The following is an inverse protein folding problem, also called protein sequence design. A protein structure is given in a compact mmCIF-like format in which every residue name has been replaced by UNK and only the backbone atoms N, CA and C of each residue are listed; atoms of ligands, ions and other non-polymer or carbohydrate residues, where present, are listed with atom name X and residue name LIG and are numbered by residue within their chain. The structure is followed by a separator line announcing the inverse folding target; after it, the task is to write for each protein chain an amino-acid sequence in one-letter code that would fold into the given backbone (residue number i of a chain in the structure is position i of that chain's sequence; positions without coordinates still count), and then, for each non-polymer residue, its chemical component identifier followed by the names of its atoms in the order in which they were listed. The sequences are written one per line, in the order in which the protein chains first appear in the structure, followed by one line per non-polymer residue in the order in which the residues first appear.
data_IF_185096709402
#
_entry.id   IF_185096709402
#
_cell.length_a   1.000
_cell.length_b   1.000
_cell.length_c   1.000
_cell.angle_alpha   90.00
_cell.angle_beta   90.00
_cell.angle_gamma   90.00
#
_symmetry.space_group_name_H-M   'P 1'
#
loop_
_entity.id
_entity.type
_entity.pdbx_description
1 polymer ?
#
# COMPACT_ATOMS: atom_id res chain seq x y z
N UNK A 1 50.50 -63.95 -15.78
CA UNK A 1 49.46 -63.78 -14.78
C UNK A 1 48.12 -62.87 -14.62
N UNK A 2 47.41 -63.67 -14.95
CA UNK A 2 45.83 -62.63 -15.29
C UNK A 2 45.54 -62.55 -13.86
N UNK A 3 44.96 -61.39 -14.01
CA UNK A 3 44.29 -60.25 -12.74
C UNK A 3 43.00 -59.68 -13.04
N UNK A 4 41.37 -60.63 -13.23
CA UNK A 4 40.55 -60.94 -13.58
C UNK A 4 39.33 -59.86 -12.98
N UNK A 5 39.29 -58.44 -12.85
CA UNK A 5 38.98 -57.75 -11.85
C UNK A 5 37.30 -58.08 -11.70
N UNK A 6 36.53 -58.35 -10.86
CA UNK A 6 34.80 -58.85 -10.45
C UNK A 6 34.56 -57.07 -10.41
N UNK A 7 33.99 -56.56 -11.26
CA UNK A 7 33.24 -55.43 -10.72
C UNK A 7 31.92 -55.13 -11.05
N UNK A 8 31.40 -56.25 -10.30
CA UNK A 8 29.89 -56.23 -10.74
C UNK A 8 29.01 -56.51 -9.34
N UNK A 9 28.18 -56.16 -8.58
CA UNK A 9 27.12 -56.72 -7.85
C UNK A 9 27.14 -55.75 -6.95
N UNK A 10 27.79 -54.22 -6.86
CA UNK A 10 27.40 -53.26 -5.60
C UNK A 10 26.23 -52.48 -6.40
N UNK A 11 26.07 -52.28 -7.43
CA UNK A 11 24.73 -51.14 -7.94
C UNK A 11 23.72 -51.16 -8.21
N UNK A 12 23.34 -52.62 -8.24
CA UNK A 12 21.71 -52.79 -8.15
C UNK A 12 21.31 -53.06 -6.76
N UNK A 13 22.35 -52.76 -5.88
CA UNK A 13 21.07 -52.75 -4.37
C UNK A 13 20.86 -51.46 -3.84
N UNK A 14 21.14 -50.32 -4.22
CA UNK A 14 20.99 -49.09 -3.61
C UNK A 14 19.62 -48.14 -4.06
N UNK A 15 19.40 -48.90 -5.64
CA UNK A 15 18.24 -48.62 -6.71
C UNK A 15 17.03 -49.06 -6.10
N UNK A 16 16.64 -50.23 -5.51
CA UNK A 16 15.18 -50.63 -5.03
C UNK A 16 14.50 -50.24 -3.31
N UNK A 17 15.96 -49.47 -2.60
CA UNK A 17 15.57 -49.14 -1.74
C UNK A 17 14.71 -47.98 -1.53
N UNK A 18 14.94 -47.02 -2.50
CA UNK A 18 14.32 -45.69 -2.97
C UNK A 18 12.85 -45.81 -3.41
N UNK A 19 12.17 -47.22 -3.48
CA UNK A 19 11.37 -47.05 -4.22
C UNK A 19 9.41 -47.92 -3.22
N UNK A 20 10.04 -48.08 -2.11
CA UNK A 20 9.32 -48.38 -1.29
C UNK A 20 8.63 -48.01 0.13
N UNK A 21 9.60 -46.54 -0.31
CA UNK A 21 9.05 -45.72 0.91
C UNK A 21 7.42 -44.65 0.57
N UNK A 22 7.16 -44.74 -0.52
CA UNK A 22 6.28 -44.24 -0.87
C UNK A 22 4.87 -44.20 -1.22
N UNK A 23 4.40 -45.44 -0.74
CA UNK A 23 2.68 -45.65 -0.36
C UNK A 23 2.69 -46.67 0.66
N UNK A 24 2.60 -45.71 1.92
CA UNK A 24 1.59 -45.56 2.93
C UNK A 24 0.91 -43.80 3.05
N UNK A 25 -0.34 -44.87 2.04
CA UNK A 25 -1.16 -43.55 1.97
C UNK A 25 -1.74 -43.66 3.51
N UNK A 26 -1.77 -42.68 4.02
CA UNK A 26 -2.30 -42.37 5.28
C UNK A 26 -3.50 -42.05 5.08
N UNK A 27 -4.79 -42.39 5.76
CA UNK A 27 -5.98 -42.13 5.08
C UNK A 27 -6.18 -40.85 5.44
N UNK A 28 -6.83 -40.18 4.90
CA UNK A 28 -6.46 -37.87 4.61
C UNK A 28 -6.91 -38.33 6.48
N UNK A 29 -6.06 -37.46 7.03
CA UNK A 29 -6.65 -36.92 8.06
C UNK A 29 -8.00 -36.31 8.21
N UNK A 30 -8.56 -35.89 9.17
CA UNK A 30 -9.66 -35.44 8.44
C UNK A 30 -8.94 -34.01 9.19
N UNK A 31 -9.40 -32.74 8.33
CA UNK A 31 -8.97 -31.40 8.41
C UNK A 31 -9.01 -31.25 10.20
N UNK A 32 -8.00 -30.92 10.38
CA UNK A 32 -8.02 -30.56 12.09
C UNK A 32 -8.94 -29.01 12.11
N UNK A 33 -9.54 -29.30 12.80
CA UNK A 33 -10.30 -28.24 12.78
C UNK A 33 -9.90 -26.91 13.55
N UNK A 34 -8.54 -26.92 13.53
CA UNK A 34 -7.39 -25.51 14.49
C UNK A 34 -7.07 -24.82 13.17
N UNK A 35 -7.47 -25.22 11.44
CA UNK A 35 -6.93 -24.53 10.61
C UNK A 35 -8.15 -23.19 9.61
N UNK A 36 -9.12 -22.82 11.13
CA UNK A 36 -9.98 -21.69 10.46
C UNK A 36 -8.93 -20.44 10.31
N UNK A 37 -8.20 -20.10 10.57
CA UNK A 37 -6.75 -19.19 10.37
C UNK A 37 -6.69 -18.50 8.79
N UNK A 38 -6.34 -20.09 7.99
CA UNK A 38 -5.88 -19.77 6.81
C UNK A 38 -6.99 -19.54 5.79
N UNK A 39 -8.89 -19.48 5.55
CA UNK A 39 -9.13 -18.78 5.42
C UNK A 39 -10.15 -17.78 5.64
N UNK A 40 -9.44 -16.94 6.95
CA UNK A 40 -9.94 -15.37 6.90
C UNK A 40 -9.24 -14.50 6.17
N UNK A 41 -8.93 -14.79 5.54
CA UNK A 41 -8.22 -13.89 4.62
C UNK A 41 -8.80 -13.77 3.15
N UNK A 42 -8.17 -12.77 2.41
CA UNK A 42 -8.47 -12.74 1.02
C UNK A 42 -7.44 -11.81 -0.01
N UNK A 43 -6.64 -12.84 -1.15
CA UNK A 43 -5.28 -11.99 -1.29
C UNK A 43 -5.95 -10.72 -2.22
N UNK A 44 -5.75 -9.58 -2.04
CA UNK A 44 -5.92 -8.36 -3.12
C UNK A 44 -4.63 -7.89 -3.55
N UNK A 45 -4.66 -7.98 -4.80
CA UNK A 45 -3.33 -7.44 -5.74
C UNK A 45 -3.50 -6.17 -5.89
N UNK A 46 -2.81 -5.17 -5.10
CA UNK A 46 -2.95 -4.02 -5.24
C UNK A 46 -1.73 -3.38 -6.52
N UNK A 47 -2.47 -2.51 -7.03
CA UNK A 47 -1.67 -1.91 -8.40
C UNK A 47 -1.79 -0.24 -8.10
N UNK A 48 -0.54 0.27 -8.21
CA UNK A 48 -0.45 1.56 -8.35
C UNK A 48 0.04 2.31 -9.54
N UNK A 49 -0.65 3.03 -10.14
CA UNK A 49 -0.28 3.83 -11.58
C UNK A 49 0.60 5.24 -11.13
N UNK A 50 1.76 4.98 -11.17
CA UNK A 50 2.94 5.93 -11.01
C UNK A 50 3.08 7.07 -12.09
N UNK A 51 2.94 6.68 -12.85
CA UNK A 51 2.69 7.92 -14.21
C UNK A 51 1.94 8.60 -14.65
N UNK A 52 1.83 9.94 -14.45
CA UNK A 52 0.72 11.16 -15.18
C UNK A 52 1.33 10.85 -16.97
N UNK A 53 0.60 10.21 -17.64
CA UNK A 53 1.08 10.30 -18.75
C UNK A 53 0.08 11.64 -18.82
N UNK A 54 0.70 12.83 -18.43
CA UNK A 54 0.29 14.36 -19.05
C UNK A 54 0.50 14.16 -20.63
N UNK A 55 -0.49 13.77 -21.30
CA UNK A 55 -0.09 14.57 -22.84
C UNK A 55 0.13 15.85 -22.79
N UNK A 56 1.09 16.55 -23.36
CA UNK A 56 1.52 17.92 -23.72
C UNK A 56 0.44 18.42 -24.18
N UNK A 57 -0.13 19.40 -23.56
CA UNK A 57 -1.22 20.41 -24.61
C UNK A 57 -0.65 21.65 -24.37
N UNK A 58 -0.02 22.10 -25.62
CA UNK A 58 0.60 23.00 -25.99
C UNK A 58 1.63 23.96 -25.16
N UNK A 59 2.77 23.22 -24.54
CA UNK A 59 3.90 23.89 -23.74
C UNK A 59 4.59 23.84 -24.49
N UNK A 60 5.67 25.09 -24.16
CA UNK A 60 7.27 24.79 -24.90
C UNK A 60 7.77 23.37 -24.99
N UNK A 61 8.60 23.20 -25.88
CA UNK A 61 9.03 22.19 -25.51
C UNK A 61 10.67 22.08 -24.84
N UNK A 62 10.60 21.81 -23.49
CA UNK A 62 11.17 21.68 -22.57
C UNK A 62 10.86 21.70 -21.01
N UNK A 63 9.29 21.55 -20.79
CA UNK A 63 8.87 21.27 -19.52
C UNK A 63 8.99 20.23 -18.80
N UNK A 64 9.43 19.70 -18.01
CA UNK A 64 9.95 18.48 -17.26
C UNK A 64 8.66 19.04 -16.20
N UNK A 65 7.74 17.73 -16.51
CA UNK A 65 6.50 17.77 -15.80
C UNK A 65 6.84 17.11 -14.01
N UNK A 66 7.77 16.24 -14.57
CA UNK A 66 7.97 15.42 -13.07
C UNK A 66 9.56 14.95 -13.17
N UNK A 67 10.02 14.82 -12.17
CA UNK A 67 11.23 14.32 -12.10
C UNK A 67 11.45 12.47 -11.83
N UNK A 68 11.84 11.51 -12.12
CA UNK A 68 11.81 10.35 -11.47
C UNK A 68 11.79 10.65 -10.11
N UNK A 69 12.57 11.07 -9.38
CA UNK A 69 12.53 11.31 -8.07
C UNK A 69 11.30 12.18 -6.90
N UNK A 70 10.71 12.89 -8.22
CA UNK A 70 9.31 13.21 -7.63
C UNK A 70 8.57 12.10 -7.82
N UNK A 71 8.66 11.01 -8.52
CA UNK A 71 7.44 10.11 -8.46
C UNK A 71 8.18 8.50 -7.62
N UNK A 72 9.44 8.64 -6.89
CA UNK A 72 9.78 7.66 -6.35
C UNK A 72 9.26 7.21 -4.71
N UNK A 73 8.75 5.87 -4.66
CA UNK A 73 7.81 5.72 -3.84
C UNK A 73 9.35 4.75 -2.79
N UNK A 74 9.33 5.70 -2.01
CA UNK A 74 10.33 5.07 -0.86
C UNK A 74 9.65 4.41 0.43
N UNK A 75 7.97 4.79 0.86
CA UNK A 75 7.33 4.28 1.66
C UNK A 75 6.01 4.54 1.27
N UNK A 76 5.15 3.68 1.66
CA UNK A 76 3.81 3.11 1.31
C UNK A 76 2.97 2.56 2.49
N UNK A 77 1.87 3.63 2.96
CA UNK A 77 1.13 3.10 3.50
C UNK A 77 -0.16 2.89 3.20
N UNK A 78 -1.18 1.33 3.44
CA UNK A 78 -1.76 1.02 3.02
C UNK A 78 -3.17 0.72 3.80
N UNK A 79 -4.06 1.74 4.35
CA UNK A 79 -5.12 1.80 5.53
C UNK A 79 -6.31 1.34 4.69
N UNK A 80 -7.04 -0.12 5.72
CA UNK A 80 -8.15 -0.61 5.39
C UNK A 80 -9.12 -0.31 6.50
N UNK A 81 -9.93 0.52 6.23
CA UNK A 81 -11.32 0.44 6.71
C UNK A 81 -12.36 -0.63 6.15
N UNK A 82 -12.75 -0.97 7.45
CA UNK A 82 -14.03 -2.29 7.63
C UNK A 82 -15.91 -2.00 8.14
N UNK A 83 -16.27 -2.83 7.52
CA UNK A 83 -18.24 -2.74 7.97
C UNK A 83 -19.06 -3.55 7.90
N UNK A 84 -19.38 -3.90 8.49
CA UNK A 84 -20.73 -5.03 8.29
C UNK A 84 -21.55 -4.91 7.20
N UNK A 85 -21.64 -3.63 6.23
CA UNK A 85 -22.71 -3.46 5.65
C UNK A 85 -22.17 -2.26 4.70
N UNK A 86 -22.38 -2.66 3.63
CA UNK A 86 -21.92 -1.76 2.62
C UNK A 86 -21.73 -0.59 2.60
N UNK A 87 -23.20 0.34 3.43
CA UNK A 87 -23.53 1.65 3.25
C UNK A 87 -23.38 1.96 4.72
N UNK A 88 -22.66 1.20 6.07
CA UNK A 88 -22.41 1.33 7.12
C UNK A 88 -21.27 2.37 7.40
N UNK A 89 -20.93 2.82 8.34
CA UNK A 89 -20.03 3.42 9.28
C UNK A 89 -18.53 2.26 8.89
N UNK A 90 -17.27 3.15 8.61
CA UNK A 90 -16.47 1.97 8.04
C UNK A 90 -15.21 2.97 9.32
N UNK A 91 -14.41 1.87 9.98
CA UNK A 91 -13.44 1.93 10.87
C UNK A 91 -12.54 1.12 10.72
N UNK A 92 -10.99 1.79 10.90
CA UNK A 92 -10.17 1.31 10.75
C UNK A 92 -10.15 -0.22 10.99
N UNK A 93 -9.52 -1.14 10.02
CA UNK A 93 -9.31 -2.74 10.28
C UNK A 93 -8.02 -3.15 10.27
N UNK A 94 -7.07 -2.75 9.52
CA UNK A 94 -5.49 -3.08 9.67
C UNK A 94 -4.89 -1.99 8.71
N UNK A 95 -3.31 -2.40 8.51
CA UNK A 95 -2.60 -0.97 8.01
C UNK A 95 -1.70 -1.92 7.52
N UNK A 96 -1.39 -2.17 5.97
CA UNK A 96 0.19 -2.42 5.16
C UNK A 96 1.18 -1.60 5.40
N UNK A 97 2.09 -1.93 5.25
CA UNK A 97 3.46 -0.88 5.29
C UNK A 97 4.42 -1.49 4.07
N UNK A 98 4.88 -0.61 3.54
CA UNK A 98 6.24 -0.81 2.54
C UNK A 98 7.35 0.52 3.08
N UNK A 99 8.51 -0.14 2.87
CA UNK A 99 9.42 0.96 3.68
C UNK A 99 10.80 0.55 2.50
N UNK A 100 11.47 1.34 2.04
CA UNK A 100 12.75 0.89 1.10
C UNK A 100 13.85 0.54 1.94
N UNK A 101 13.66 1.66 2.89
CA UNK A 101 14.62 0.92 4.01
C UNK A 101 13.82 0.17 4.89
N UNK A 102 14.19 -1.11 4.82
CA UNK A 102 13.65 -2.37 5.62
C UNK A 102 14.10 -1.94 7.11
N UNK A 103 14.40 -1.55 7.55
CA UNK A 103 14.93 -0.98 8.83
C UNK A 103 13.72 0.00 9.59
N UNK A 104 12.92 0.54 8.54
CA UNK A 104 12.07 1.53 9.23
C UNK A 104 10.47 0.51 9.18
N UNK A 105 10.43 -0.15 10.89
CA UNK A 105 9.61 -0.67 10.91
C UNK A 105 8.07 0.13 11.44
N UNK A 106 6.80 -0.48 11.29
CA UNK A 106 5.98 0.44 11.60
C UNK A 106 5.38 -0.61 12.90
N UNK A 107 5.19 0.27 14.03
CA UNK A 107 4.72 -0.71 15.04
C UNK A 107 3.65 -1.07 15.29
N UNK A 108 2.69 -1.83 15.85
CA UNK A 108 1.53 -2.26 15.98
C UNK A 108 1.14 -3.33 15.79
N UNK A 109 0.09 -4.51 16.04
CA UNK A 109 0.00 -5.30 15.55
C UNK A 109 -0.75 -6.03 14.54
N UNK A 110 -1.58 -4.16 14.57
CA UNK A 110 -2.68 -4.60 13.01
C UNK A 110 -1.46 -3.95 11.79
N UNK A 111 -0.41 -3.82 11.96
CA UNK A 111 0.37 -3.29 10.86
C UNK A 111 1.25 -4.58 10.41
N UNK A 112 1.18 -4.68 8.99
CA UNK A 112 1.94 -5.82 8.24
C UNK A 112 2.82 -5.05 6.87
N UNK A 113 4.33 -5.65 7.23
CA UNK A 113 4.62 -5.28 5.72
C UNK A 113 4.66 -5.75 4.44
N UNK A 114 4.95 -5.54 3.53
CA UNK A 114 4.41 -6.06 2.09
C UNK A 114 6.02 -5.54 1.31
N UNK A 115 6.16 -6.89 0.04
CA UNK A 115 7.00 -6.11 -0.70
C UNK A 115 6.30 -5.10 -1.72
N UNK A 116 6.69 -4.02 -2.21
CA UNK A 116 6.50 -3.22 -3.33
C UNK A 116 7.51 -4.00 -5.16
N UNK A 117 6.65 -4.91 -5.62
CA UNK A 117 7.33 -4.78 -6.35
C UNK A 117 7.25 -3.39 -8.25
N UNK A 118 8.44 -2.94 -8.21
CA UNK A 118 8.18 -1.71 -8.84
C UNK A 118 8.63 -2.50 -10.52
N UNK A 119 7.54 -1.64 -11.53
CA UNK A 119 7.59 -2.55 -12.63
C UNK A 119 7.71 -0.33 -13.42
N UNK A 120 8.16 -0.67 -14.67
CA UNK A 120 8.30 0.63 -15.84
C UNK A 120 6.97 1.70 -15.82
N UNK A 121 5.95 0.78 -15.31
CA UNK A 121 4.58 1.96 -15.40
C UNK A 121 3.70 1.75 -14.64
N UNK A 122 3.71 0.57 -13.78
CA UNK A 122 2.93 0.03 -12.03
C UNK A 122 3.97 -0.22 -11.42
N UNK A 123 3.44 -0.23 -10.00
CA UNK A 123 4.21 -0.75 -9.12
C UNK A 123 2.81 -1.36 -8.67
N UNK A 124 3.43 -3.01 -8.14
CA UNK A 124 2.47 -4.04 -7.34
C UNK A 124 2.80 -4.41 -6.32
N UNK A 125 1.61 -5.29 -5.51
CA UNK A 125 1.68 -5.74 -3.91
C UNK A 125 0.78 -6.73 -3.81
N UNK A 126 0.85 -7.59 -2.88
CA UNK A 126 -0.05 -8.66 -2.56
C UNK A 126 -0.50 -8.28 -1.37
N UNK A 127 -1.48 -8.37 -1.01
CA UNK A 127 -2.06 -7.88 0.67
C UNK A 127 -3.35 -8.82 0.55
N UNK A 128 -3.14 -9.39 1.68
CA UNK A 128 -4.25 -10.40 2.65
C UNK A 128 -4.85 -10.08 3.27
N UNK A 129 -6.17 -9.54 3.19
CA UNK A 129 -7.33 -8.96 3.39
C UNK A 129 -7.93 -9.40 4.36
N UNK A 130 -8.62 -9.36 5.92
CA UNK A 130 -9.09 -9.93 6.66
C UNK A 130 -11.16 -10.05 5.48
N UNK A 131 -11.20 -11.43 5.74
CA UNK A 131 -12.79 -11.60 5.48
C UNK A 131 -13.86 -11.19 5.97
N UNK A 132 -15.16 -11.28 5.70
CA UNK A 132 -16.51 -10.77 6.58
C UNK A 132 -16.78 -9.39 6.62
N UNK A 133 -16.34 -8.74 6.22
CA UNK A 133 -16.43 -7.32 5.64
C UNK A 133 -16.87 -6.52 4.48
N UNK A 134 -17.17 -5.31 4.41
CA UNK A 134 -17.05 -4.73 3.16
C UNK A 134 -16.25 -3.53 3.29
N UNK A 135 -14.47 -3.43 2.57
CA UNK A 135 -13.51 -2.72 2.88
C UNK A 135 -13.46 -1.92 1.60
N UNK A 136 -13.22 -0.26 2.64
CA UNK A 136 -12.17 0.63 1.55
C UNK A 136 -11.15 1.09 1.94
N UNK A 137 -10.20 1.18 1.18
CA UNK A 137 -8.91 1.24 0.99
C UNK A 137 -8.02 2.83 0.97
N UNK A 138 -7.07 2.90 1.58
CA UNK A 138 -6.32 4.58 1.29
C UNK A 138 -4.77 4.17 1.18
N UNK A 139 -4.32 4.87 0.63
CA UNK A 139 -3.14 5.01 0.39
C UNK A 139 -2.52 5.88 0.80
N UNK A 140 -0.81 5.93 1.10
CA UNK A 140 -0.82 7.27 1.54
C UNK A 140 0.81 6.77 0.94
N UNK A 141 1.50 7.08 -0.17
CA UNK A 141 2.85 7.22 -0.19
C UNK A 141 3.71 8.14 0.25
N UNK A 142 5.25 7.82 0.72
CA UNK A 142 5.91 9.11 1.33
C UNK A 142 5.39 10.21 1.95
N UNK A 143 4.63 9.50 3.42
CA UNK A 143 3.84 9.79 4.25
C UNK A 143 4.92 10.88 5.32
N UNK A 144 4.32 11.69 5.55
CA UNK A 144 5.26 12.44 7.09
C UNK A 144 4.29 11.81 8.26
N UNK A 145 4.56 12.63 9.21
CA UNK A 145 3.19 12.51 10.00
C UNK A 145 1.79 12.59 10.04
N UNK A 146 1.11 11.92 10.68
CA UNK A 146 -0.36 11.96 10.38
C UNK A 146 -0.76 13.18 11.79
N UNK A 147 -1.10 14.27 11.41
CA UNK A 147 -1.48 15.04 12.27
C UNK A 147 -3.01 15.34 12.66
N UNK A 148 -3.75 15.86 13.60
CA UNK A 148 -4.95 15.63 13.78
C UNK A 148 -5.04 17.31 13.83
N UNK A 149 -6.43 17.41 14.32
CA UNK A 149 -7.51 18.84 14.51
C UNK A 149 -6.77 19.87 14.81
N UNK A 150 -6.04 18.88 16.29
CA UNK A 150 -5.39 19.52 17.00
C UNK A 150 -4.03 20.07 17.33
N UNK A 151 -3.31 19.39 16.47
CA UNK A 151 -1.94 19.71 15.62
C UNK A 151 -1.26 18.81 16.28
N UNK A 152 -1.29 17.67 17.12
CA UNK A 152 -0.99 16.64 17.57
C UNK A 152 -0.90 15.55 16.56
N UNK A 153 0.73 14.69 16.98
CA UNK A 153 0.56 13.11 16.10
C UNK A 153 -0.37 11.95 16.41
N UNK A 154 -1.10 11.96 15.32
CA UNK A 154 -1.89 11.12 15.74
C UNK A 154 -1.68 9.29 15.82
N UNK A 155 -1.35 8.50 16.65
CA UNK A 155 -1.14 7.47 17.39
C UNK A 155 -2.05 6.55 17.65
N UNK A 156 -3.08 6.72 17.41
CA UNK A 156 -4.47 6.07 18.39
C UNK A 156 -5.03 4.84 17.72
N UNK A 157 -4.13 4.36 16.44
CA UNK A 157 -5.04 3.02 15.63
C UNK A 157 -5.21 2.08 16.57
N UNK A 158 -6.38 1.69 16.59
CA UNK A 158 -7.07 0.38 16.96
C UNK A 158 -7.95 -0.21 15.83
N UNK A 159 -7.44 -1.39 16.13
CA UNK A 159 -8.36 -2.18 14.65
C UNK A 159 -9.47 -3.17 15.62
N UNK A 160 -10.40 -2.59 14.10
CA UNK A 160 -11.79 -3.26 14.55
C UNK A 160 -11.75 -4.66 14.35
N UNK A 161 -12.35 -5.22 15.57
CA UNK A 161 -12.15 -7.09 15.62
C UNK A 161 -13.74 -7.63 15.64
N UNK A 162 -13.20 -8.78 14.64
CA UNK A 162 -14.11 -9.52 14.59
C UNK A 162 -13.95 -10.84 15.82
N UNK A 163 -15.56 -11.48 16.50
CA UNK A 163 -15.26 -12.57 17.43
C UNK A 163 -15.25 -13.78 16.87
N UNK A 164 -16.05 -13.94 15.75
CA UNK A 164 -16.30 -14.99 15.20
C UNK A 164 -16.44 -14.77 13.49
N UNK A 165 -15.27 -14.63 12.66
CA UNK A 165 -15.66 -14.35 11.35
C UNK A 165 -16.01 -15.63 10.85
N UNK A 166 -17.65 -15.13 9.81
CA UNK A 166 -18.24 -15.95 8.73
C UNK A 166 -19.17 -17.22 9.75
N UNK A 167 -19.15 -16.74 11.33
CA UNK A 167 -20.46 -17.04 11.64
C UNK A 167 -21.67 -16.28 12.25
N UNK A 168 -22.82 -16.83 12.05
CA UNK A 168 -23.71 -15.97 12.76
C UNK A 168 -23.89 -15.22 13.67
N UNK A 169 -23.03 -15.60 14.81
CA UNK A 169 -23.06 -15.17 15.75
C UNK A 169 -21.58 -14.40 16.19
N UNK A 170 -21.30 -13.76 15.18
CA UNK A 170 -20.00 -12.84 14.83
C UNK A 170 -20.43 -11.54 15.75
N UNK A 171 -20.15 -11.03 16.00
CA UNK A 171 -19.99 -9.42 16.73
C UNK A 171 -18.80 -8.55 16.01
N UNK A 172 -19.22 -7.70 16.00
CA UNK A 172 -18.08 -6.71 15.37
C UNK A 172 -17.79 -5.47 16.27
N UNK A 173 -16.74 -5.14 16.88
CA UNK A 173 -16.14 -3.87 17.57
C UNK A 173 -15.93 -3.39 16.68
N UNK A 174 -16.05 -1.97 16.71
CA UNK A 174 -15.47 -0.85 15.16
C UNK A 174 -14.06 -0.45 16.31
N UNK A 175 -13.34 -0.12 14.96
CA UNK A 175 -11.76 0.10 15.07
C UNK A 175 -11.80 2.01 15.46
N UNK A 176 -10.22 2.46 15.56
CA UNK A 176 -10.23 3.77 15.70
C UNK A 176 -9.03 3.97 14.40
N UNK A 177 -9.20 4.95 14.11
CA UNK A 177 -9.95 5.89 13.53
C UNK A 177 -11.11 5.66 12.90
N UNK A 178 -12.10 6.30 13.06
CA UNK A 178 -13.41 6.03 11.79
C UNK A 178 -12.75 6.69 10.50
N UNK A 179 -13.27 6.26 9.66
CA UNK A 179 -13.15 6.37 7.89
C UNK A 179 -13.00 8.03 7.92
N UNK A 180 -14.24 8.58 8.44
CA UNK A 180 -14.15 10.12 8.55
C UNK A 180 -13.34 10.87 9.62
N UNK A 181 -12.81 10.53 10.49
CA UNK A 181 -12.12 11.22 11.23
C UNK A 181 -10.56 10.87 10.59
N UNK A 182 -10.09 9.70 9.83
CA UNK A 182 -9.31 9.64 9.08
C UNK A 182 -8.82 10.53 7.75
N UNK A 183 -10.12 10.51 7.53
CA UNK A 183 -9.82 11.77 6.33
C UNK A 183 -9.43 12.98 6.62
N UNK A 184 -9.82 13.71 7.37
CA UNK A 184 -10.07 14.80 8.48
C UNK A 184 -7.91 15.08 8.56
N UNK A 185 -7.42 13.79 8.93
CA UNK A 185 -5.71 14.09 9.67
C UNK A 185 -5.18 14.41 7.97
N UNK A 186 -4.08 15.21 8.61
CA UNK A 186 -3.53 16.44 8.00
C UNK A 186 -1.87 16.34 7.65
N UNK A 187 -0.93 16.22 6.92
CA UNK A 187 0.37 15.91 6.66
C UNK A 187 1.00 17.41 7.55
N UNK A 188 2.25 16.59 8.47
CA UNK A 188 2.87 17.64 8.98
C UNK A 188 3.18 18.68 8.12
N UNK A 189 4.22 19.88 8.83
CA UNK A 189 4.27 21.02 7.99
C UNK A 189 4.87 20.84 6.72
N UNK A 190 5.07 20.80 5.67
CA UNK A 190 5.70 20.69 4.26
C UNK A 190 6.10 21.97 3.56
N UNK A 191 7.49 22.02 4.53
CA UNK A 191 8.43 23.03 4.19
C UNK A 191 9.99 22.98 3.34
N UNK A 192 10.99 23.46 2.25
CA UNK A 192 11.96 23.32 1.80
C UNK A 192 12.52 23.72 3.89
N UNK A 193 13.78 23.46 3.37
CA UNK A 193 15.04 23.50 4.29
C UNK A 193 15.11 25.14 4.31
N UNK A 194 15.58 25.43 3.40
CA UNK A 194 15.74 27.17 2.53
C UNK A 194 14.49 27.81 1.89
N UNK A 195 14.37 28.87 2.33
CA UNK A 195 13.06 29.91 1.34
C UNK A 195 13.47 29.70 -0.29
N UNK A 196 14.76 29.51 -0.51
CA UNK A 196 15.06 29.55 -2.13
C UNK A 196 14.97 28.01 -2.51
N UNK A 197 15.06 26.86 -1.86
CA UNK A 197 14.94 25.49 -2.61
C UNK A 197 13.84 25.11 -2.77
N UNK A 198 13.79 24.03 -3.66
CA UNK A 198 12.54 23.44 -4.03
C UNK A 198 12.63 22.38 -3.02
N UNK A 199 11.27 21.90 -2.54
CA UNK A 199 10.79 20.72 -1.82
C UNK A 199 11.16 19.67 -2.39
N UNK A 200 12.11 19.18 -1.64
CA UNK A 200 13.29 17.91 -1.83
C UNK A 200 12.56 16.54 -1.62
N UNK A 201 12.85 15.76 -2.45
CA UNK A 201 11.56 14.44 -2.12
C UNK A 201 12.66 13.74 -1.11
N UNK A 202 11.40 12.80 -0.35
CA UNK A 202 9.99 12.07 -1.31
C UNK A 202 9.01 12.94 -1.13
N UNK A 203 7.75 13.16 -2.06
CA UNK A 203 6.82 14.00 -2.09
C UNK A 203 5.47 13.01 -1.77
N UNK A 204 4.77 13.51 -0.68
CA UNK A 204 3.64 12.68 -0.40
C UNK A 204 2.45 12.77 -1.57
N UNK A 205 1.79 11.43 -1.55
CA UNK A 205 1.01 11.24 -2.74
C UNK A 205 -0.03 10.38 -1.91
N UNK A 206 -1.55 10.87 -2.18
CA UNK A 206 -2.43 10.04 -2.31
C UNK A 206 -3.32 9.41 -2.89
N UNK A 207 -3.61 7.91 -2.76
CA UNK A 207 -4.69 7.50 -3.30
C UNK A 207 -5.92 6.82 -2.51
N UNK A 208 -7.21 6.91 -2.73
CA UNK A 208 -8.34 6.31 -2.38
C UNK A 208 -9.40 5.34 -3.42
N UNK A 209 -9.07 4.27 -2.71
CA UNK A 209 -10.43 3.23 -2.85
C UNK A 209 -11.66 2.93 -2.31
N UNK A 210 -12.63 4.03 -2.60
CA UNK A 210 -13.53 4.64 -1.89
C UNK A 210 -15.16 3.53 -1.98
N UNK A 211 -15.16 2.85 -3.26
CA UNK A 211 -16.34 2.14 -3.52
C UNK A 211 -15.90 0.55 -2.95
N UNK A 212 -16.79 0.42 -2.13
CA UNK A 212 -16.95 -0.50 -1.12
C UNK A 212 -16.24 -1.97 -2.06
N UNK A 213 -15.35 -2.57 -1.55
CA UNK A 213 -15.03 -4.15 -1.91
C UNK A 213 -15.47 -5.22 -0.95
N UNK A 214 -16.29 -5.80 -1.62
CA UNK A 214 -17.03 -7.09 -0.47
C UNK A 214 -16.49 -8.30 -0.38
N UNK A 215 -15.69 -8.25 0.49
CA UNK A 215 -14.66 -9.42 1.51
C UNK A 215 -16.03 -10.29 2.28
N UNK A 216 -17.07 -10.08 1.74
CA UNK A 216 -18.51 -10.94 3.28
C UNK A 216 -18.26 -12.27 2.87
N UNK A 217 -18.02 -12.88 1.64
CA UNK A 217 -18.12 -14.49 1.21
C UNK A 217 -16.63 -15.04 1.58
N UNK A 218 -16.97 -15.57 2.31
CA UNK A 218 -15.83 -17.04 2.70
C UNK A 218 -15.42 -17.53 1.81
N UNK A 219 -16.00 -18.36 0.67
CA UNK A 219 -16.32 -19.15 -0.24
C UNK A 219 -14.94 -18.99 -1.59
N UNK A 220 -15.13 -17.61 -0.90
CA UNK A 220 -14.59 -17.01 -2.29
C UNK A 220 -13.00 -16.60 -1.87
N UNK A 221 -12.00 -17.88 -3.20
CA UNK A 221 -10.56 -17.74 -2.85
C UNK A 221 -9.93 -16.37 -3.99
N UNK A 222 -10.49 -16.37 -5.05
CA UNK A 222 -9.95 -15.65 -6.02
C UNK A 222 -9.53 -14.54 -5.36
N UNK A 223 -8.33 -13.97 -6.33
CA UNK A 223 -7.58 -13.19 -5.80
C UNK A 223 -8.37 -11.76 -6.70
N UNK A 224 -8.33 -10.38 -5.98
CA UNK A 224 -9.43 -9.26 -6.43
C UNK A 224 -8.05 -8.21 -7.14
N UNK A 225 -8.37 -7.68 -7.79
CA UNK A 225 -7.66 -6.49 -8.32
C UNK A 225 -7.91 -5.01 -7.84
N UNK A 226 -7.36 -4.10 -7.34
CA UNK A 226 -7.67 -2.65 -6.54
C UNK A 226 -6.68 -1.76 -7.29
N UNK A 227 -6.98 -0.97 -8.52
CA UNK A 227 -6.05 0.19 -8.88
C UNK A 227 -6.19 1.07 -8.39
N UNK A 228 -5.18 1.70 -8.00
CA UNK A 228 -4.84 3.23 -7.40
C UNK A 228 -4.22 4.33 -8.39
N UNK A 229 -4.86 5.29 -8.27
CA UNK A 229 -4.01 6.70 -9.24
C UNK A 229 -3.42 7.38 -7.54
N UNK A 230 -2.20 6.99 -7.42
CA UNK A 230 -1.79 8.40 -7.10
C UNK A 230 -1.28 9.74 -7.56
N UNK A 231 -1.95 10.54 -6.31
CA UNK A 231 -1.70 12.03 -6.63
C UNK A 231 -0.94 13.17 -5.43
N UNK A 232 -0.21 13.29 -6.36
CA UNK A 232 0.55 14.15 -5.18
C UNK A 232 -0.46 15.10 -4.79
N UNK A 233 0.34 15.58 -3.72
CA UNK A 233 -0.57 16.22 -2.22
C UNK A 233 0.13 17.68 -2.86
N UNK A 234 1.39 18.26 -3.45
CA UNK A 234 1.48 18.99 -3.49
C UNK A 234 1.64 20.10 -5.14
N UNK A 235 1.92 21.14 -5.63
CA UNK A 235 1.87 21.38 -6.82
C UNK A 235 3.62 21.98 -7.04
N UNK A 236 3.97 22.15 -7.87
CA UNK A 236 4.91 22.52 -8.38
C UNK A 236 5.18 23.87 -8.97
N UNK A 237 5.17 25.19 -9.38
CA UNK A 237 5.29 26.60 -10.59
C UNK A 237 6.79 26.56 -10.67
N UNK A 238 7.06 26.57 -11.82
CA UNK A 238 8.25 27.09 -12.12
C UNK A 238 7.64 28.15 -13.33
N UNK A 239 8.44 29.32 -12.56
CA UNK A 239 8.56 30.57 -12.94
C UNK A 239 9.92 30.96 -14.26
N UNK A 240 10.14 30.99 -15.38
CA UNK A 240 11.19 30.82 -15.69
C UNK A 240 10.96 32.29 -17.20
N UNK A 241 12.12 33.29 -16.99
CA UNK A 241 12.64 34.25 -17.90
C UNK A 241 13.07 33.77 -18.92
N UNK A 242 12.93 33.76 -19.65
CA UNK A 242 14.25 33.89 -20.55
C UNK A 242 14.73 35.05 -21.43
N UNK A 243 16.02 35.37 -20.72
CA UNK A 243 16.78 36.86 -20.34
C UNK A 243 17.83 37.55 -21.84
N UNK A 244 17.41 36.15 -22.38
CA UNK A 244 17.66 36.23 -24.26
C UNK A 244 16.64 37.42 -24.84
N UNK A 245 15.41 37.20 -24.41
CA UNK A 245 14.31 37.88 -25.38
C UNK A 245 13.90 38.21 -24.85
N UNK A 246 13.36 38.57 -23.71
CA UNK A 246 12.86 39.19 -22.93
C UNK A 246 13.15 40.21 -22.44
N UNK A 247 12.61 41.52 -22.59
CA UNK A 247 12.81 43.33 -22.21
C UNK A 247 12.77 43.58 -20.55
N UNK A 248 12.00 42.27 -19.70
CA UNK A 248 12.10 42.56 -18.13
C UNK A 248 13.06 41.61 -18.04
N UNK A 249 13.38 42.03 -16.11
CA UNK A 249 13.42 41.09 -15.13
C UNK A 249 12.30 40.96 -14.72
N UNK A 250 12.67 39.99 -14.19
CA UNK A 250 11.26 39.67 -12.54
C UNK A 250 12.34 39.62 -11.74
N UNK A 251 11.78 40.62 -10.51
CA UNK A 251 12.47 40.83 -9.38
C UNK A 251 11.94 40.24 -8.40
N UNK A 252 10.88 39.89 -7.97
CA UNK A 252 10.14 38.89 -7.46
C UNK A 252 8.89 38.04 -7.42
N UNK A 253 8.79 36.92 -7.18
CA UNK A 253 7.74 36.20 -7.32
C UNK A 253 7.25 35.68 -5.77
N UNK A 254 5.53 36.26 -5.63
CA UNK A 254 4.80 36.22 -4.32
C UNK A 254 3.93 34.73 -4.62
N UNK A 255 3.94 34.41 -3.51
CA UNK A 255 2.37 33.57 -3.77
C UNK A 255 1.41 33.69 -2.42
N UNK A 256 0.45 34.58 -2.22
CA UNK A 256 -0.48 34.60 -1.36
C UNK A 256 -1.69 33.42 -0.99
N UNK A 257 -1.99 33.51 0.04
CA UNK A 257 -2.77 32.39 1.16
C UNK A 257 -1.97 30.52 0.44
N UNK A 258 -0.78 30.78 0.89
CA UNK A 258 0.33 29.50 1.38
C UNK A 258 -0.21 28.93 2.51
N UNK A 259 -0.63 26.97 2.19
CA UNK A 259 -0.64 26.47 3.11
C UNK A 259 0.37 25.78 4.10
N UNK A 260 0.80 25.68 5.18
CA UNK A 260 1.70 25.31 5.73
C UNK A 260 1.61 23.43 5.72
N UNK A 261 0.43 23.07 5.63
CA UNK A 261 -0.32 21.74 5.94
C UNK A 261 -1.70 21.17 4.41
N UNK A 262 -1.58 20.13 4.41
CA UNK A 262 -3.05 19.85 3.35
C UNK A 262 -3.33 18.53 4.16
N UNK A 263 -4.80 18.29 3.78
CA UNK A 263 -5.74 17.33 4.34
C UNK A 263 -4.94 16.04 3.33
N UNK A 264 -4.60 14.63 3.67
CA UNK A 264 -4.45 13.72 2.80
C UNK A 264 -5.58 13.25 2.02
N UNK A 265 -7.14 13.47 2.49
CA UNK A 265 -7.82 12.87 1.55
C UNK A 265 -9.09 13.68 1.66
N UNK A 266 -8.65 15.22 0.74
CA UNK A 266 -9.60 16.68 0.48
C UNK A 266 -10.96 16.16 0.39
N UNK A 267 -11.94 16.35 0.37
CA UNK A 267 -13.49 16.21 0.42
C UNK A 267 -13.55 17.37 -1.14
N UNK A 268 -14.03 16.95 -1.74
CA UNK A 268 -14.33 17.46 -3.13
C UNK A 268 -15.28 18.42 -2.78
N UNK A 269 -15.26 19.80 -2.52
CA UNK A 269 -16.36 20.37 -2.56
C UNK A 269 -16.98 21.00 -3.68
N UNK A 270 -18.11 20.52 -4.17
CA UNK A 270 -18.58 20.94 -5.45
C UNK A 270 -19.11 21.93 -5.57
#
# INVERSE_FOLDING_TARGET
MNIKYKLSSIAASFLLAACTSENTLEPPTPPDEGTASANNTREVLLSLKNKLKVSPVGTKAGDVIATVEENHIYSLDVYVFGSKTEGGDYTFLQQFYYREDARQIVDGEYATSFTLNTGADNSTALLKMQKGLFVKVYCIANSTKLIDAAGAEFAGFQPLVQTKPGQPDNVVTPGVPTETDFKALHTAVLKADEPTDVLKTPLPMTGAYTTPLDLTDFSVSARTQLGFKLTRMVARFDVENDASKSMFTIESVSMGNGRTGATYFPVKVL
#
